data_IF_379365139077
#
_entry.id   IF_379365139077
#
_cell.length_a   1.000
_cell.length_b   1.000
_cell.length_c   1.000
_cell.angle_alpha   90.00
_cell.angle_beta   90.00
_cell.angle_gamma   90.00
#
_symmetry.space_group_name_H-M   'P 1'
#
loop_
_entity.id
_entity.type
_entity.pdbx_description
1 polymer ?
#
# COMPACT_ATOMS: atom_id res chain seq x y z
N UNK A 1 1.14 -3.12 -8.44
CA UNK A 1 0.95 -4.29 -7.04
C UNK A 1 0.77 -5.67 -7.58
N UNK A 2 1.05 -6.54 -7.16
CA UNK A 2 1.27 -8.48 -7.26
C UNK A 2 -0.15 -8.74 -6.81
N UNK A 3 -1.14 -9.56 -7.28
CA UNK A 3 -2.38 -9.84 -7.12
C UNK A 3 -2.26 -10.98 -7.16
N UNK A 4 -3.02 -12.01 -6.24
CA UNK A 4 -3.45 -13.57 -6.53
C UNK A 4 -5.12 -13.65 -6.59
N UNK A 5 -5.34 -13.11 -8.10
CA UNK A 5 -7.03 -13.60 -8.25
C UNK A 5 -7.71 -14.77 -7.34
N UNK A 6 -7.01 -15.77 -7.57
CA UNK A 6 -7.75 -16.63 -6.76
C UNK A 6 -7.60 -16.73 -5.30
N UNK A 7 -7.35 -15.79 -4.51
CA UNK A 7 -7.14 -15.25 -3.35
C UNK A 7 -8.31 -14.25 -3.04
N UNK A 8 -8.46 -13.95 -3.97
CA UNK A 8 -9.39 -12.74 -3.55
C UNK A 8 -10.86 -13.63 -3.76
N UNK A 9 -11.01 -14.36 -5.02
CA UNK A 9 -12.38 -15.76 -5.06
C UNK A 9 -12.83 -16.49 -3.92
N UNK A 10 -11.43 -16.46 -3.34
CA UNK A 10 -11.64 -17.69 -2.14
C UNK A 10 -11.89 -16.95 -0.99
N UNK A 11 -11.79 -15.54 -0.88
CA UNK A 11 -12.17 -14.61 0.17
C UNK A 11 -13.79 -14.32 -0.74
N UNK A 12 -14.65 -14.25 -1.59
CA UNK A 12 -15.50 -13.98 -1.97
C UNK A 12 -15.82 -12.81 -1.93
N UNK A 13 -14.64 -11.65 -2.25
CA UNK A 13 -14.65 -10.71 -2.83
C UNK A 13 -13.74 -10.29 -4.06
N UNK A 14 -14.73 -9.12 -4.81
CA UNK A 14 -13.62 -8.88 -6.01
C UNK A 14 -11.91 -8.65 -6.11
N UNK A 15 -11.32 -8.71 -7.34
CA UNK A 15 -10.32 -8.19 -7.58
C UNK A 15 -10.61 -6.81 -7.14
N UNK A 16 -9.35 -6.30 -6.53
CA UNK A 16 -9.65 -4.95 -5.88
C UNK A 16 -8.84 -4.01 -7.57
N UNK A 17 -9.21 -2.96 -7.83
CA UNK A 17 -8.70 -1.48 -8.94
C UNK A 17 -7.59 -0.52 -8.04
N UNK A 18 -8.18 -0.31 -7.15
CA UNK A 18 -7.38 0.63 -6.31
C UNK A 18 -6.77 0.16 -4.68
N UNK A 19 -6.07 1.23 -4.33
CA UNK A 19 -5.70 0.82 -3.21
C UNK A 19 -6.53 0.83 -2.04
N UNK A 20 -7.39 1.39 -2.10
CA UNK A 20 -8.39 1.90 -0.82
C UNK A 20 -9.34 0.39 -0.87
N UNK A 21 -9.82 -0.25 -2.22
CA UNK A 21 -10.51 -1.58 -2.93
C UNK A 21 -9.11 -2.70 -1.93
N UNK A 22 -8.36 -2.71 -2.04
CA UNK A 22 -7.57 -3.55 -1.83
C UNK A 22 -7.50 -3.61 -0.32
N UNK A 23 -7.42 -2.24 0.68
CA UNK A 23 -6.83 -2.37 1.81
C UNK A 23 -8.88 -3.04 2.41
N UNK A 24 -9.61 -2.61 1.84
CA UNK A 24 -11.43 -3.04 2.66
C UNK A 24 -11.37 -4.87 2.22
N UNK A 25 -10.64 -5.37 1.37
CA UNK A 25 -10.43 -6.55 0.79
C UNK A 25 -9.90 -7.29 1.79
N UNK A 26 -8.34 -7.23 2.87
CA UNK A 26 -7.73 -7.20 3.84
C UNK A 26 -8.42 -8.21 4.61
N UNK A 27 -9.44 -7.71 5.47
CA UNK A 27 -10.08 -8.48 6.61
C UNK A 27 -11.15 -9.32 5.82
N UNK A 28 -11.54 -10.13 4.80
CA UNK A 28 -12.03 -11.15 4.04
C UNK A 28 -10.90 -12.15 3.65
N UNK A 29 -9.64 -11.64 3.11
CA UNK A 29 -8.34 -12.37 3.20
C UNK A 29 -7.73 -13.03 4.33
N UNK A 30 -8.00 -12.27 5.48
CA UNK A 30 -7.27 -12.46 6.38
C UNK A 30 -8.12 -13.94 7.25
N UNK A 31 -9.92 -13.30 7.23
CA UNK A 31 -10.85 -14.56 7.70
C UNK A 31 -10.40 -15.75 6.89
N UNK A 32 -10.09 -15.91 5.44
CA UNK A 32 -9.50 -16.93 4.76
C UNK A 32 -8.54 -17.68 4.91
N UNK A 33 -7.98 -17.10 6.04
CA UNK A 33 -6.25 -17.25 6.50
C UNK A 33 -5.36 -17.49 5.25
N UNK A 34 -5.33 -16.08 5.01
CA UNK A 34 -5.09 -15.83 3.79
C UNK A 34 -4.01 -14.23 3.89
N UNK A 35 -2.73 -14.54 4.24
CA UNK A 35 -1.42 -13.39 4.43
C UNK A 35 -2.04 -11.97 3.26
N UNK A 36 -2.93 -11.08 3.78
CA UNK A 36 -3.14 -9.58 2.50
C UNK A 36 -1.95 -9.24 1.84
N UNK A 37 -1.17 -9.05 2.86
CA UNK A 37 0.49 -8.66 2.06
C UNK A 37 2.12 -9.00 2.34
N UNK A 38 1.83 -10.19 1.64
CA UNK A 38 3.68 -10.35 1.85
C UNK A 38 4.59 -9.35 1.83
N UNK A 39 5.13 -9.29 2.58
CA UNK A 39 6.27 -8.51 2.50
C UNK A 39 7.78 -9.14 3.02
N UNK A 40 8.58 -9.56 2.50
CA UNK A 40 10.00 -9.83 2.93
C UNK A 40 10.87 -9.11 3.91
N UNK A 41 11.18 -9.82 4.99
CA UNK A 41 12.05 -9.30 5.73
C UNK A 41 13.13 -8.27 5.78
N UNK A 42 13.87 -8.04 4.62
CA UNK A 42 15.02 -6.99 4.09
C UNK A 42 13.78 -5.61 4.23
N UNK A 43 15.09 -4.71 5.38
CA UNK A 43 14.36 -3.38 5.38
C UNK A 43 13.75 -2.58 4.10
N UNK A 44 14.79 -3.03 2.62
CA UNK A 44 14.61 -1.81 1.30
C UNK A 44 13.53 -2.67 0.90
N UNK A 45 12.84 -4.08 1.11
CA UNK A 45 11.39 -3.95 0.78
C UNK A 45 10.29 -3.29 1.25
N UNK A 46 10.45 -3.28 2.90
CA UNK A 46 9.51 -1.95 3.74
C UNK A 46 9.52 -0.87 3.15
N UNK A 47 10.93 -0.44 2.84
CA UNK A 47 10.89 1.44 2.48
C UNK A 47 10.44 1.42 1.16
N UNK A 48 10.77 0.45 -0.01
CA UNK A 48 10.61 0.42 -1.69
C UNK A 48 8.70 0.63 -1.63
N UNK A 49 8.09 -0.01 -1.00
CA UNK A 49 6.25 -0.54 -0.45
C UNK A 49 5.84 1.00 -0.01
N UNK A 50 6.78 1.58 0.68
CA UNK A 50 6.07 2.70 1.56
C UNK A 50 6.42 3.85 0.09
N UNK A 51 7.47 3.70 -0.24
CA UNK A 51 8.19 4.97 -1.78
C UNK A 51 6.62 4.84 -3.02
N UNK A 52 6.29 3.30 -2.97
CA UNK A 52 5.22 3.61 -3.50
C UNK A 52 3.92 3.77 -3.23
N UNK A 53 3.43 3.72 -2.07
CA UNK A 53 2.49 4.26 -1.63
C UNK A 53 2.54 5.41 -1.35
N UNK A 54 3.70 6.15 -1.32
CA UNK A 54 3.57 7.61 -0.78
C UNK A 54 3.23 8.45 -1.88
N UNK A 55 3.59 8.00 -3.11
CA UNK A 55 3.45 8.36 -4.68
C UNK A 55 2.35 7.94 -5.18
N UNK A 56 1.77 6.92 -4.59
CA UNK A 56 0.63 6.43 -5.09
C UNK A 56 -0.76 7.04 -4.48
N UNK A 57 -0.78 6.95 -3.18
CA UNK A 57 -1.78 7.58 -2.41
C UNK A 57 -1.82 9.22 -2.10
N UNK A 58 -0.51 9.67 -1.39
CA UNK A 58 -0.16 10.93 -1.38
C UNK A 58 -0.11 11.59 -2.88
N UNK A 59 -0.03 11.34 -3.81
CA UNK A 59 0.17 11.90 -4.39
C UNK A 59 2.03 12.47 -5.37
N UNK A 60 2.26 12.97 -6.59
CA UNK A 60 3.32 13.61 -7.15
C UNK A 60 3.51 14.75 -6.21
N UNK A 61 3.01 15.78 -5.78
CA UNK A 61 3.17 16.62 -4.87
C UNK A 61 3.97 16.44 -3.76
N UNK A 62 3.14 15.63 -2.95
CA UNK A 62 3.89 15.10 -1.42
C UNK A 62 5.01 14.30 -2.02
N UNK A 63 5.18 13.59 -2.94
CA UNK A 63 6.30 12.96 -3.03
C UNK A 63 7.50 13.60 -3.19
N UNK A 64 7.29 14.85 -3.79
CA UNK A 64 8.06 15.77 -4.27
C UNK A 64 8.53 16.53 -3.11
N UNK A 65 7.77 17.56 -2.49
CA UNK A 65 7.94 17.70 -1.32
C UNK A 65 8.85 17.23 -0.38
N UNK A 66 8.80 16.10 0.06
CA UNK A 66 9.08 15.05 0.99
C UNK A 66 11.08 14.57 0.26
N UNK A 67 11.04 14.45 -0.52
CA UNK A 67 11.94 13.72 -1.78
C UNK A 67 12.88 14.60 -1.97
N UNK A 68 12.46 15.46 -2.83
CA UNK A 68 13.37 16.80 -3.44
C UNK A 68 13.08 17.45 -2.31
N UNK A 69 12.27 18.40 -2.12
CA UNK A 69 12.71 19.49 -1.35
C UNK A 69 13.04 19.30 0.22
N UNK A 70 13.08 17.86 0.44
CA UNK A 70 13.44 18.04 1.73
C UNK A 70 12.41 18.53 2.62
N UNK A 71 11.41 18.80 2.45
CA UNK A 71 10.68 19.88 3.39
C UNK A 71 10.31 18.58 5.05
N UNK A 72 10.93 19.02 5.66
CA UNK A 72 10.58 17.73 7.15
C UNK A 72 9.34 18.36 8.21
N UNK A 73 9.11 19.83 8.07
CA UNK A 73 7.71 20.12 8.37
C UNK A 73 6.43 19.64 7.59
N UNK A 74 6.11 19.43 6.48
CA UNK A 74 5.14 18.73 5.77
C UNK A 74 5.57 17.21 5.61
N UNK A 75 6.32 16.57 6.05
CA UNK A 75 7.28 15.37 6.18
C UNK A 75 6.22 14.79 7.22
N UNK A 76 6.51 15.35 8.28
CA UNK A 76 5.58 15.15 9.28
C UNK A 76 4.78 15.46 10.14
N UNK A 77 3.41 16.04 8.72
CA UNK A 77 2.33 16.83 8.84
C UNK A 77 1.36 15.62 8.66
N UNK A 78 -0.02 16.07 8.98
CA UNK A 78 -1.26 14.96 8.56
C UNK A 78 -1.48 14.49 7.25
N UNK A 79 -0.77 15.25 6.20
CA UNK A 79 -0.88 14.93 5.10
C UNK A 79 0.12 13.52 4.25
N UNK A 80 1.30 13.16 5.27
CA UNK A 80 1.95 12.27 4.78
C UNK A 80 1.63 10.85 5.48
#
# INVERSE_FOLDING_TARGET
LWLSNAAFEKAGVPVPKNWNEYVAAAPALEKAGIIPLAVGGQPWQSSGAFDVLLTAVGGTDTFLKVYRDKDAEFAAGPEV
#
